data_IF_720164882308
#
_entry.id   IF_720164882308
#
_cell.length_a   1.000
_cell.length_b   1.000
_cell.length_c   1.000
_cell.angle_alpha   90.00
_cell.angle_beta   90.00
_cell.angle_gamma   90.00
#
_symmetry.space_group_name_H-M   'P 1'
#
loop_
_entity.id
_entity.type
_entity.pdbx_description
1 polymer ?
#
# COMPACT_ATOMS: atom_id res chain seq x y z
N UNK A 1 -27.50 -6.46 -22.55
CA UNK A 1 -27.70 -6.98 -21.14
C UNK A 1 -26.15 -7.62 -21.40
N UNK A 2 -25.06 -7.24 -22.17
CA UNK A 2 -23.64 -7.81 -21.69
C UNK A 2 -22.62 -6.76 -22.20
N UNK A 3 -22.73 -5.17 -21.37
CA UNK A 3 -22.11 -4.66 -22.16
C UNK A 3 -21.04 -4.07 -20.76
N UNK A 4 -20.82 -4.78 -19.51
CA UNK A 4 -20.61 -4.02 -18.65
C UNK A 4 -18.92 -5.76 -18.01
N UNK A 5 -18.70 -6.31 -18.82
CA UNK A 5 -17.80 -7.39 -17.90
C UNK A 5 -16.66 -7.44 -19.31
N UNK A 6 -15.63 -6.24 -18.67
CA UNK A 6 -14.64 -5.97 -19.43
C UNK A 6 -13.46 -6.70 -18.38
N UNK A 7 -13.16 -7.52 -18.89
CA UNK A 7 -11.43 -8.03 -18.71
C UNK A 7 -10.58 -7.47 -19.06
N UNK A 8 -9.32 -6.96 -18.34
CA UNK A 8 -8.28 -6.82 -19.24
C UNK A 8 -7.23 -7.49 -20.62
N UNK A 9 -6.79 -6.37 -20.88
CA UNK A 9 -6.33 -7.73 -22.14
C UNK A 9 -5.13 -8.56 -21.73
N UNK A 10 -5.29 -9.88 -21.57
CA UNK A 10 -4.30 -11.11 -20.74
C UNK A 10 -2.52 -10.96 -21.10
N UNK A 11 -2.44 -10.53 -22.42
CA UNK A 11 -0.90 -10.52 -23.17
C UNK A 11 -0.90 -9.54 -22.51
N UNK A 12 -1.09 -7.90 -22.19
CA UNK A 12 -1.41 -6.66 -21.51
C UNK A 12 -0.71 -6.66 -20.23
N UNK A 13 -1.02 -7.85 -19.68
CA UNK A 13 -1.32 -8.16 -18.15
C UNK A 13 -0.53 -9.04 -17.87
N UNK A 14 0.22 -9.98 -18.79
CA UNK A 14 1.12 -10.97 -18.69
C UNK A 14 2.77 -9.96 -18.84
N UNK A 15 2.62 -9.73 -19.53
CA UNK A 15 4.21 -8.64 -20.17
C UNK A 15 4.20 -7.79 -18.87
N UNK A 16 3.51 -7.12 -18.38
CA UNK A 16 3.58 -6.36 -17.34
C UNK A 16 4.36 -6.75 -16.07
N UNK A 17 3.12 -8.05 -15.89
CA UNK A 17 3.77 -8.89 -14.19
C UNK A 17 5.17 -9.72 -14.61
N UNK A 18 4.90 -10.05 -15.45
CA UNK A 18 6.46 -10.45 -16.23
C UNK A 18 7.70 -9.64 -15.87
N UNK A 19 7.86 -8.63 -16.49
CA UNK A 19 8.78 -7.56 -16.31
C UNK A 19 9.05 -7.22 -14.99
N UNK A 20 8.35 -7.53 -14.03
CA UNK A 20 8.31 -6.86 -12.55
C UNK A 20 8.74 -8.26 -11.63
N UNK A 21 8.21 -8.95 -12.10
CA UNK A 21 8.46 -10.47 -11.74
C UNK A 21 9.74 -10.17 -11.62
N UNK A 22 10.71 -10.07 -13.13
CA UNK A 22 11.54 -10.37 -13.59
C UNK A 22 12.70 -9.41 -12.65
N UNK A 23 12.19 -7.92 -12.71
CA UNK A 23 13.36 -7.07 -12.18
C UNK A 23 13.08 -7.37 -10.54
N UNK A 24 11.93 -8.39 -9.87
CA UNK A 24 12.50 -8.98 -8.07
C UNK A 24 13.28 -9.58 -8.23
N UNK A 25 13.20 -11.07 -9.19
CA UNK A 25 14.21 -12.24 -9.33
C UNK A 25 15.55 -12.04 -9.33
N UNK A 26 16.00 -10.38 -9.90
CA UNK A 26 17.57 -10.04 -9.48
C UNK A 26 17.92 -9.53 -8.22
N UNK A 27 16.94 -9.59 -7.40
CA UNK A 27 17.66 -9.09 -6.43
C UNK A 27 18.09 -9.63 -5.09
N UNK A 28 18.37 -10.76 -5.14
CA UNK A 28 19.23 -11.79 -4.31
C UNK A 28 20.67 -11.91 -5.33
N UNK A 29 20.62 -11.63 -6.36
CA UNK A 29 21.90 -11.90 -7.49
C UNK A 29 23.05 -11.17 -7.54
N UNK A 30 21.94 -9.57 -7.14
CA UNK A 30 22.76 -8.65 -7.40
C UNK A 30 23.18 -7.73 -5.97
N UNK A 31 24.18 -8.00 -5.88
CA UNK A 31 25.25 -7.22 -4.55
C UNK A 31 26.11 -6.38 -4.66
N UNK A 32 25.17 -4.78 -4.83
CA UNK A 32 25.89 -3.69 -4.55
C UNK A 32 25.90 -3.00 -3.39
N UNK A 33 27.20 -2.27 -3.31
CA UNK A 33 27.45 -2.02 -2.16
C UNK A 33 26.66 -0.74 -1.55
N UNK A 34 26.34 -0.86 -0.30
CA UNK A 34 25.10 0.74 0.02
C UNK A 34 25.69 1.36 0.18
N UNK A 35 25.30 2.67 -0.98
CA UNK A 35 25.21 3.81 -0.68
C UNK A 35 24.76 4.84 0.14
N UNK A 36 25.29 5.38 0.86
CA UNK A 36 24.71 6.26 2.12
C UNK A 36 24.89 7.67 1.39
N UNK A 37 23.75 8.34 0.65
CA UNK A 37 23.17 9.54 0.66
C UNK A 37 23.44 10.35 1.58
N UNK A 38 24.42 10.78 2.04
CA UNK A 38 24.48 12.10 3.32
C UNK A 38 24.00 13.38 2.60
N UNK A 39 22.81 13.94 3.10
CA UNK A 39 22.14 15.23 3.12
C UNK A 39 22.43 16.21 4.65
N UNK A 40 23.32 17.07 4.48
CA UNK A 40 23.79 18.07 5.77
C UNK A 40 23.32 19.12 6.12
N UNK A 41 21.77 19.20 6.13
CA UNK A 41 20.87 20.52 6.62
C UNK A 41 21.73 21.30 7.81
N UNK A 42 21.69 22.60 8.07
CA UNK A 42 21.97 23.27 8.58
C UNK A 42 21.17 22.84 10.42
N UNK A 43 22.16 21.85 11.40
CA UNK A 43 21.06 21.39 12.30
C UNK A 43 20.91 19.61 12.48
N UNK A 44 20.96 19.27 11.12
CA UNK A 44 20.11 17.95 11.31
C UNK A 44 21.45 17.27 9.94
N UNK A 45 21.87 15.84 10.44
CA UNK A 45 22.63 15.02 9.41
C UNK A 45 21.69 13.91 9.26
N UNK A 46 21.38 13.80 7.83
CA UNK A 46 20.07 12.47 7.54
C UNK A 46 21.01 11.75 6.37
N UNK A 47 21.10 10.24 6.64
CA UNK A 47 21.38 9.29 6.40
C UNK A 47 20.88 8.35 5.40
N UNK A 48 20.50 8.77 3.70
CA UNK A 48 19.75 7.67 3.51
C UNK A 48 20.73 6.63 3.17
N UNK A 49 20.44 5.33 3.31
CA UNK A 49 20.91 4.23 2.44
C UNK A 49 20.26 3.58 1.38
N UNK A 50 20.77 3.95 0.40
CA UNK A 50 20.31 3.14 -1.09
C UNK A 50 20.89 1.90 -1.26
N UNK A 51 20.20 1.16 -1.41
CA UNK A 51 20.61 -0.39 -1.50
C UNK A 51 19.66 -0.27 -2.81
N UNK A 52 20.41 -1.30 -3.53
CA UNK A 52 20.09 -2.17 -5.21
C UNK A 52 18.05 -2.61 -4.81
N UNK A 53 17.79 -3.30 -3.75
CA UNK A 53 16.41 -3.51 -3.15
C UNK A 53 15.30 -2.31 -4.03
N UNK A 54 15.94 -1.50 -2.85
CA UNK A 54 15.38 -0.05 -2.78
C UNK A 54 15.26 0.84 -4.13
N UNK A 55 16.47 0.93 -4.73
CA UNK A 55 16.24 0.85 -6.53
C UNK A 55 15.52 0.40 -7.23
N UNK A 56 15.51 -1.20 -7.33
CA UNK A 56 14.73 -1.96 -7.99
C UNK A 56 13.01 -2.13 -7.77
N UNK A 57 12.65 -1.70 -6.47
CA UNK A 57 11.85 -1.55 -5.99
C UNK A 57 10.64 -0.24 -6.41
N UNK A 58 11.96 0.98 -6.45
CA UNK A 58 11.02 2.37 -6.80
C UNK A 58 10.85 1.99 -8.57
N UNK A 59 11.77 0.97 -9.44
CA UNK A 59 11.71 1.12 -10.54
C UNK A 59 10.45 0.25 -10.96
N UNK A 60 10.40 -0.72 -10.07
CA UNK A 60 9.05 -1.51 -10.34
C UNK A 60 7.70 -1.09 -9.74
N UNK A 61 7.79 0.10 -9.02
CA UNK A 61 6.64 0.99 -8.68
C UNK A 61 6.39 1.90 -9.96
N UNK A 62 7.42 2.45 -10.62
CA UNK A 62 6.94 3.45 -11.45
C UNK A 62 6.60 2.44 -12.77
N UNK A 63 7.35 1.20 -12.94
CA UNK A 63 6.34 0.01 -14.60
C UNK A 63 5.19 -0.12 -13.73
N UNK A 64 4.93 -0.63 -12.71
CA UNK A 64 3.58 -0.74 -12.46
C UNK A 64 2.72 0.15 -12.18
N UNK A 65 2.98 1.48 -12.60
CA UNK A 65 2.53 3.02 -12.52
C UNK A 65 1.82 2.83 -14.06
N UNK A 66 3.01 3.13 -14.21
CA UNK A 66 3.13 3.12 -15.71
C UNK A 66 2.73 2.10 -16.60
N UNK A 67 2.55 0.93 -16.42
CA UNK A 67 2.17 -0.24 -16.70
C UNK A 67 0.39 -0.16 -16.77
N UNK A 68 0.40 0.12 -15.15
CA UNK A 68 -1.27 0.21 -15.18
C UNK A 68 -1.74 1.64 -16.19
N UNK A 69 -1.39 2.45 -16.31
CA UNK A 69 -1.92 3.62 -17.47
C UNK A 69 -2.33 2.90 -19.17
N UNK A 70 -0.86 2.32 -19.23
CA UNK A 70 -1.23 1.34 -20.08
C UNK A 70 -1.68 0.00 -20.56
N UNK A 71 -2.21 -0.65 -19.22
CA UNK A 71 -3.33 -1.23 -19.47
C UNK A 71 -4.70 -0.92 -19.41
N UNK A 72 -4.67 -0.05 -18.27
CA UNK A 72 -6.05 0.69 -18.56
C UNK A 72 -6.63 1.69 -20.26
N UNK A 73 -5.66 1.99 -20.97
CA UNK A 73 -5.70 3.13 -22.22
C UNK A 73 -6.70 2.29 -22.92
N UNK A 74 -7.26 0.94 -23.12
CA UNK A 74 -7.98 0.59 -24.31
C UNK A 74 -9.44 0.65 -23.87
N UNK A 75 -9.73 0.81 -22.09
CA UNK A 75 -11.58 0.77 -21.42
C UNK A 75 -12.09 1.79 -22.70
N UNK A 76 -13.25 1.36 -22.60
CA UNK A 76 -14.31 2.09 -23.47
C UNK A 76 -15.02 2.75 -22.80
N UNK A 77 -14.28 3.25 -21.20
CA UNK A 77 -15.48 4.17 -20.52
C UNK A 77 -13.70 5.05 -20.19
N UNK A 78 -12.59 4.84 -20.48
CA UNK A 78 -11.71 5.76 -20.30
C UNK A 78 -11.92 6.97 -20.79
N UNK A 79 -12.50 7.82 -19.99
CA UNK A 79 -12.47 9.25 -20.47
C UNK A 79 -12.57 10.31 -18.49
N UNK A 80 -11.41 10.43 -18.70
CA UNK A 80 -10.74 12.06 -18.28
C UNK A 80 -10.92 12.62 -16.69
N UNK A 81 -9.90 13.20 -16.39
CA UNK A 81 -9.90 13.84 -15.06
C UNK A 81 -9.28 12.95 -13.91
N UNK A 82 -9.42 12.21 -13.31
CA UNK A 82 -9.47 10.71 -12.35
C UNK A 82 -8.55 9.64 -12.68
N UNK A 83 -7.75 9.56 -13.74
CA UNK A 83 -6.71 8.92 -13.87
C UNK A 83 -5.78 8.67 -13.13
N UNK A 84 -5.27 9.86 -13.11
CA UNK A 84 -3.81 10.01 -11.38
C UNK A 84 -4.03 9.32 -10.30
N UNK A 85 -4.98 9.13 -9.78
CA UNK A 85 -5.04 8.18 -8.43
C UNK A 85 -4.92 6.31 -8.74
N UNK A 86 -5.21 5.92 -10.02
CA UNK A 86 -5.32 4.60 -10.23
C UNK A 86 -3.78 4.14 -10.56
N UNK A 87 -2.72 4.80 -10.67
CA UNK A 87 -1.66 4.31 -10.82
C UNK A 87 -0.94 3.87 -9.24
N UNK A 88 -1.47 4.54 -8.45
CA UNK A 88 -0.89 4.44 -6.85
C UNK A 88 -0.63 3.65 -6.56
N UNK A 89 -2.02 2.08 -6.34
CA UNK A 89 -2.22 1.32 -5.70
C UNK A 89 -0.92 0.31 -6.27
N UNK A 90 -1.01 -0.18 -7.79
CA UNK A 90 -0.06 -1.12 -8.74
C UNK A 90 1.49 -0.49 -7.64
N UNK A 91 1.50 0.76 -8.08
CA UNK A 91 2.78 1.03 -7.46
C UNK A 91 3.58 0.81 -6.66
N UNK A 92 2.45 0.90 -5.20
CA UNK A 92 2.42 1.19 -3.57
C UNK A 92 2.55 -0.71 -3.63
N UNK A 93 2.25 -2.06 -4.26
CA UNK A 93 2.28 -3.15 -4.14
C UNK A 93 3.59 -3.33 -4.67
N UNK A 94 3.75 -2.80 -5.67
CA UNK A 94 5.32 -2.93 -6.40
C UNK A 94 6.48 -2.66 -5.36
N UNK A 95 6.59 -1.37 -5.29
CA UNK A 95 7.40 -0.82 -3.50
C UNK A 95 7.22 -1.71 -2.63
N UNK A 96 6.22 -1.97 -2.07
CA UNK A 96 5.85 -2.81 -0.93
C UNK A 96 6.83 -4.16 -1.02
N UNK A 97 6.28 -4.63 -1.92
CA UNK A 97 6.86 -6.30 -2.04
C UNK A 97 8.62 -6.27 -2.69
N UNK A 98 8.96 -5.17 -3.87
CA UNK A 98 10.18 -5.31 -3.51
C UNK A 98 10.96 -4.81 -2.45
N UNK A 99 10.60 -4.18 -1.63
CA UNK A 99 11.50 -3.69 -0.19
C UNK A 99 11.68 -4.41 0.64
N UNK A 100 10.15 -5.63 0.65
CA UNK A 100 10.16 -6.72 1.27
C UNK A 100 10.93 -7.65 1.34
N UNK A 101 10.72 -8.03 -0.06
CA UNK A 101 11.98 -9.05 -0.71
C UNK A 101 13.50 -8.99 -0.96
N UNK A 102 13.67 -7.52 -0.39
CA UNK A 102 15.01 -6.77 -0.48
C UNK A 102 15.51 -7.28 0.96
N UNK A 103 14.83 -7.70 2.18
CA UNK A 103 15.54 -7.93 3.30
C UNK A 103 15.44 -9.15 3.60
N UNK A 104 14.80 -10.25 2.89
CA UNK A 104 15.29 -11.59 2.86
C UNK A 104 16.37 -12.19 2.12
N UNK A 105 16.97 -12.95 2.93
CA UNK A 105 17.62 -14.26 2.25
C UNK A 105 17.02 -15.31 1.29
N UNK A 106 18.11 -15.21 -0.03
CA UNK A 106 17.32 -16.43 -1.26
C UNK A 106 17.11 -17.88 -0.12
N UNK A 107 16.21 -18.05 -0.01
CA UNK A 107 15.55 -19.10 0.53
C UNK A 107 14.15 -19.50 0.70
N UNK A 108 13.46 -20.31 1.15
CA UNK A 108 11.90 -20.87 0.86
C UNK A 108 10.98 -19.93 1.36
N UNK A 109 11.54 -18.32 2.36
CA UNK A 109 10.78 -18.13 2.39
C UNK A 109 10.54 -16.91 1.59
N UNK A 110 11.74 -16.90 0.98
CA UNK A 110 11.78 -15.89 -0.02
C UNK A 110 11.09 -15.87 -1.30
N UNK A 111 11.01 -17.62 -1.96
CA UNK A 111 9.76 -17.72 -2.71
C UNK A 111 8.31 -17.65 -2.48
N UNK A 112 8.45 -18.19 -1.35
CA UNK A 112 6.69 -17.95 -0.96
C UNK A 112 6.52 -16.36 -0.85
N UNK A 113 7.30 -15.25 -0.05
CA UNK A 113 6.87 -13.51 -0.59
C UNK A 113 6.66 -13.35 -1.83
N UNK A 114 8.06 -13.80 -2.98
CA UNK A 114 7.81 -13.79 -3.95
C UNK A 114 6.61 -14.40 -4.32
N UNK A 115 6.27 -15.35 -4.80
CA UNK A 115 4.92 -15.67 -5.50
C UNK A 115 3.47 -15.16 -4.66
N UNK A 116 3.38 -14.78 -3.30
CA UNK A 116 2.42 -13.88 -2.48
C UNK A 116 2.49 -12.60 -3.76
N UNK A 117 3.56 -11.89 -3.80
CA UNK A 117 3.76 -10.76 -4.33
C UNK A 117 3.15 -10.80 -5.67
N UNK A 118 3.94 -11.83 -6.32
CA UNK A 118 3.12 -11.77 -7.94
C UNK A 118 1.44 -12.02 -7.73
N UNK A 119 1.10 -13.32 -7.16
CA UNK A 119 -0.28 -13.11 -6.94
C UNK A 119 -1.24 -11.65 -6.66
N UNK A 120 -0.52 -11.01 -5.76
CA UNK A 120 -1.07 -9.64 -5.02
C UNK A 120 -1.10 -8.50 -5.96
N UNK A 121 0.06 -8.35 -6.86
CA UNK A 121 0.23 -7.66 -7.90
C UNK A 121 -1.03 -7.83 -8.81
N UNK A 122 -1.55 -9.26 -9.62
CA UNK A 122 -2.20 -9.65 -10.50
C UNK A 122 -3.71 -9.29 -9.92
N UNK A 123 -3.77 -9.59 -8.75
CA UNK A 123 -5.15 -9.10 -7.68
C UNK A 123 -5.46 -7.75 -7.88
N UNK A 124 -4.63 -6.99 -7.66
CA UNK A 124 -4.58 -5.55 -7.65
C UNK A 124 -4.78 -4.86 -9.15
N UNK A 125 -3.69 -5.23 -10.18
CA UNK A 125 -4.03 -4.96 -11.89
C UNK A 125 -5.59 -5.17 -11.95
N UNK A 126 -6.34 -6.02 -11.41
CA UNK A 126 -7.73 -6.97 -11.82
C UNK A 126 -8.48 -5.96 -11.27
N UNK A 127 -8.40 -6.16 -10.17
CA UNK A 127 -9.19 -5.29 -9.48
C UNK A 127 -9.32 -3.77 -9.81
N UNK A 128 -8.18 -3.02 -9.98
CA UNK A 128 -8.43 -1.53 -10.24
C UNK A 128 -8.60 -1.68 -11.41
N UNK A 129 -8.54 -2.44 -12.50
CA UNK A 129 -9.53 -2.62 -13.36
C UNK A 129 -11.22 -2.58 -13.79
N UNK A 130 -11.38 -3.52 -12.88
CA UNK A 130 -13.19 -3.94 -12.27
C UNK A 130 -13.20 -2.18 -11.75
N UNK A 131 -12.77 -1.84 -10.92
CA UNK A 131 -13.18 -0.67 -10.00
C UNK A 131 -13.55 0.50 -11.14
N UNK A 132 -12.52 1.12 -12.55
CA UNK A 132 -12.30 1.49 -13.40
C UNK A 132 -14.20 1.66 -14.48
N UNK A 133 -14.94 0.91 -14.03
CA UNK A 133 -16.07 1.06 -14.40
C UNK A 133 -16.96 1.26 -12.77
N UNK A 134 -17.86 2.40 -12.78
CA UNK A 134 -18.89 2.91 -11.54
C UNK A 134 -19.81 2.52 -11.77
N UNK A 135 -20.07 1.45 -12.91
CA UNK A 135 -22.00 0.76 -13.01
C UNK A 135 -21.67 -0.98 -12.85
N UNK A 136 -20.15 -1.21 -13.10
CA UNK A 136 -20.08 -3.20 -12.82
C UNK A 136 -20.84 -3.19 -11.58
N UNK A 137 -21.90 -4.15 -11.24
CA UNK A 137 -22.22 -4.90 -10.20
C UNK A 137 -21.27 -5.46 -9.56
N UNK A 138 -19.69 -5.55 -9.93
CA UNK A 138 -18.42 -5.96 -9.03
C UNK A 138 -18.04 -4.66 -8.55
N UNK A 139 -18.25 -3.78 -8.81
CA UNK A 139 -17.48 -2.99 -8.39
C UNK A 139 -17.16 -2.57 -6.51
N UNK A 140 -18.73 -2.78 -6.10
CA UNK A 140 -18.36 -2.65 -4.72
C UNK A 140 -17.37 -3.87 -4.16
N UNK A 141 -17.69 -4.94 -4.80
CA UNK A 141 -16.49 -5.78 -4.05
C UNK A 141 -15.37 -5.84 -3.96
N UNK A 142 -15.09 -4.97 -5.56
CA UNK A 142 -13.63 -4.87 -5.98
C UNK A 142 -13.24 -3.66 -4.59
N UNK A 143 -14.10 -2.59 -4.60
CA UNK A 143 -13.70 -2.02 -3.74
C UNK A 143 -12.91 -1.97 -2.19
N UNK A 144 -14.49 -2.69 -2.11
CA UNK A 144 -14.07 -3.74 -0.89
C UNK A 144 -12.55 -4.45 -0.47
N UNK A 145 -12.62 -5.30 -1.41
CA UNK A 145 -11.44 -5.83 -1.50
C UNK A 145 -9.92 -5.05 -1.82
N UNK A 146 -9.70 -3.87 -2.75
CA UNK A 146 -8.56 -3.29 -2.73
C UNK A 146 -8.54 -2.33 -1.15
N UNK A 147 -9.80 -1.94 -0.85
CA UNK A 147 -9.23 -1.35 0.80
C UNK A 147 -8.74 -2.25 1.72
N UNK A 148 -9.30 -3.31 1.65
CA UNK A 148 -8.23 -4.51 2.77
C UNK A 148 -6.87 -5.07 1.62
N UNK A 149 -6.78 -4.92 1.01
CA UNK A 149 -5.45 -4.93 0.22
C UNK A 149 -4.80 -4.09 0.67
N UNK A 150 -4.93 -2.81 0.42
CA UNK A 150 -4.32 -1.79 0.58
C UNK A 150 -3.47 -1.36 1.93
N UNK A 151 -4.49 -1.79 3.12
CA UNK A 151 -3.91 -2.04 4.62
C UNK A 151 -3.27 -3.21 4.81
N UNK A 152 -3.29 -4.73 3.86
CA UNK A 152 -3.04 -5.33 4.25
C UNK A 152 -1.60 -5.03 3.91
N UNK A 153 -1.16 -4.37 2.70
CA UNK A 153 0.36 -3.95 2.15
C UNK A 153 0.98 -3.21 3.37
N UNK A 154 -0.02 -1.97 4.05
CA UNK A 154 0.77 -1.11 4.59
C UNK A 154 0.80 -2.13 5.37
N UNK A 155 0.33 -2.84 6.47
CA UNK A 155 0.72 -3.86 7.26
C UNK A 155 2.44 -4.34 6.77
N UNK A 156 2.24 -5.20 5.81
CA UNK A 156 3.77 -5.69 5.59
C UNK A 156 4.78 -4.70 5.15
N UNK A 157 4.17 -3.43 4.76
CA UNK A 157 5.35 -2.30 4.88
C UNK A 157 6.03 -2.06 5.94
N UNK A 158 5.11 -1.96 7.47
CA UNK A 158 5.14 -1.13 8.24
C UNK A 158 6.06 -2.74 9.21
N UNK A 159 6.12 -3.95 9.09
CA UNK A 159 6.62 -5.11 9.27
C UNK A 159 7.97 -5.04 8.65
N UNK A 160 7.89 -5.05 7.69
CA UNK A 160 9.75 -4.73 6.98
C UNK A 160 10.25 -3.80 7.02
N UNK A 161 9.52 -2.02 7.36
CA UNK A 161 10.75 -1.29 7.56
C UNK A 161 10.70 -1.39 9.44
N UNK A 162 9.82 -1.98 10.00
CA UNK A 162 10.71 -2.26 11.47
C UNK A 162 11.97 -2.99 11.55
N UNK A 163 11.45 -4.47 10.89
CA UNK A 163 12.47 -5.64 10.77
C UNK A 163 13.74 -4.84 10.23
N UNK A 164 13.52 -4.35 8.94
CA UNK A 164 14.83 -3.80 8.47
C UNK A 164 15.84 -2.62 9.25
N UNK A 165 15.62 -2.48 10.85
CA UNK A 165 16.18 -1.55 11.62
C UNK A 165 16.01 0.19 11.23
N UNK A 166 15.38 0.15 10.72
CA UNK A 166 15.62 1.50 9.72
C UNK A 166 14.99 3.08 11.04
N UNK A 167 15.81 3.70 10.68
CA UNK A 167 15.99 4.98 11.41
C UNK A 167 14.88 5.61 11.70
N UNK A 168 13.70 6.17 12.78
CA UNK A 168 13.07 7.20 13.10
C UNK A 168 12.46 7.68 11.83
N UNK A 169 13.47 8.62 11.37
CA UNK A 169 13.28 9.88 9.72
C UNK A 169 13.27 8.67 8.87
N UNK A 170 13.50 7.56 7.73
CA UNK A 170 13.41 6.58 7.08
C UNK A 170 12.39 6.14 7.24
N UNK A 171 11.49 5.74 8.66
CA UNK A 171 10.04 4.97 8.49
C UNK A 171 8.92 6.13 8.65
N UNK A 172 9.38 7.15 9.06
CA UNK A 172 8.30 8.54 8.80
C UNK A 172 8.20 8.90 7.66
N UNK A 173 9.36 8.88 6.71
CA UNK A 173 9.38 9.15 5.10
C UNK A 173 8.80 8.18 4.31
N UNK A 174 8.88 6.62 4.75
CA UNK A 174 7.81 5.52 4.30
C UNK A 174 6.93 5.66 4.74
N UNK A 175 6.10 5.61 5.73
CA UNK A 175 5.09 5.20 5.91
C UNK A 175 3.47 6.13 6.52
N UNK A 176 4.15 8.04 6.36
CA UNK A 176 3.28 8.68 6.08
C UNK A 176 3.06 9.56 5.22
N UNK A 177 3.66 9.28 4.18
CA UNK A 177 3.45 9.51 2.49
C UNK A 177 2.47 8.10 2.26
N UNK A 178 2.87 6.89 2.49
CA UNK A 178 1.74 5.66 2.14
C UNK A 178 0.85 6.07 2.54
N UNK A 179 0.46 6.55 4.20
CA UNK A 179 -0.69 6.49 4.75
C UNK A 179 -1.73 7.63 4.36
N UNK A 180 -1.12 8.42 3.82
CA UNK A 180 -1.63 9.82 3.00
C UNK A 180 -2.54 9.22 1.93
N UNK A 181 -1.56 8.46 0.98
CA UNK A 181 -2.19 8.04 -0.22
C UNK A 181 -2.98 7.00 -0.44
N UNK A 182 -2.61 6.13 0.68
CA UNK A 182 -3.59 5.02 1.15
C UNK A 182 -5.29 5.30 1.70
N UNK A 183 -5.51 6.72 2.40
CA UNK A 183 -6.60 7.14 3.30
C UNK A 183 -7.04 7.88 1.85
N UNK A 184 -6.11 9.02 1.05
CA UNK A 184 -6.98 9.43 0.17
C UNK A 184 -7.96 8.81 -1.17
N UNK A 185 -7.46 7.57 -1.25
CA UNK A 185 -8.06 6.47 -2.31
C UNK A 185 -8.82 5.51 -1.74
N UNK A 186 -8.96 5.05 -0.49
CA UNK A 186 -10.00 4.62 0.15
C UNK A 186 -10.92 5.71 0.64
N UNK A 187 -11.14 6.64 0.97
CA UNK A 187 -12.11 7.55 1.04
C UNK A 187 -12.16 7.95 -0.79
N UNK A 188 -11.79 8.48 -1.38
CA UNK A 188 -12.01 8.57 -2.82
C UNK A 188 -12.99 7.16 -3.55
N UNK A 189 -12.38 6.04 -3.04
CA UNK A 189 -13.24 5.13 -3.35
C UNK A 189 -14.44 4.56 -3.06
N UNK A 190 -14.52 5.01 -1.90
CA UNK A 190 -16.23 5.30 -0.80
C UNK A 190 -16.62 6.44 -0.85
N UNK A 191 -16.67 7.31 -0.91
CA UNK A 191 -17.16 8.57 -1.29
C UNK A 191 -17.58 8.83 -3.04
N UNK A 192 -17.64 7.68 -3.88
CA UNK A 192 -17.72 8.01 -5.64
C UNK A 192 -16.75 9.37 -5.93
N UNK A 193 -16.18 9.21 -5.71
CA UNK A 193 -15.11 9.90 -6.21
C UNK A 193 -14.80 11.55 -5.81
N UNK A 194 -15.38 11.74 -4.97
CA UNK A 194 -14.95 13.10 -3.87
C UNK A 194 -13.83 13.13 -3.17
N UNK A 195 -12.78 13.96 -3.50
CA UNK A 195 -11.58 14.47 -2.66
C UNK A 195 -11.49 14.65 -1.73
N UNK A 196 -10.70 13.88 -0.38
CA UNK A 196 -11.17 14.62 0.95
C UNK A 196 -9.33 14.70 1.42
N UNK A 197 -8.63 15.36 0.70
CA UNK A 197 -7.29 15.65 1.13
C UNK A 197 -6.97 15.87 2.30
N UNK A 198 -7.95 16.67 3.01
CA UNK A 198 -7.83 17.24 4.24
C UNK A 198 -7.63 16.55 5.55
N UNK A 199 -8.52 15.33 5.02
CA UNK A 199 -8.57 13.97 5.88
C UNK A 199 -7.64 13.40 5.43
N UNK A 200 -7.53 12.61 4.59
CA UNK A 200 -5.90 12.31 4.14
C UNK A 200 -4.41 12.63 4.96
N UNK A 201 -4.80 13.77 4.94
CA UNK A 201 -3.20 14.57 5.36
C UNK A 201 -3.50 14.59 7.32
N UNK A 202 -4.64 14.33 7.73
CA UNK A 202 -5.43 14.24 9.05
C UNK A 202 -4.86 12.47 9.63
N UNK A 203 -4.85 12.28 8.59
CA UNK A 203 -4.80 10.67 9.39
C UNK A 203 -3.54 10.34 9.04
N UNK A 204 -2.75 10.78 7.96
CA UNK A 204 -1.74 10.19 7.91
C UNK A 204 -0.58 11.27 9.14
N UNK A 205 -0.68 12.14 9.65
CA UNK A 205 -0.38 13.19 10.69
C UNK A 205 -0.36 12.08 11.67
N UNK A 206 -1.94 11.68 12.11
CA UNK A 206 -2.27 10.88 13.06
C UNK A 206 -1.65 9.76 13.40
N UNK A 207 -1.20 9.09 12.20
CA UNK A 207 -1.04 7.60 12.14
C UNK A 207 0.95 7.85 12.61
N UNK A 208 1.48 8.99 11.72
CA UNK A 208 2.62 9.74 12.07
C UNK A 208 3.44 10.18 13.33
N UNK A 209 2.18 10.33 14.25
CA UNK A 209 2.91 10.78 15.80
C UNK A 209 2.42 8.84 16.53
N UNK A 210 1.50 7.95 15.77
CA UNK A 210 1.66 7.12 16.59
C UNK A 210 3.25 5.65 16.19
N UNK A 211 3.10 6.49 15.24
CA UNK A 211 4.68 5.89 14.74
C UNK A 211 5.82 6.46 15.20
N UNK A 212 5.72 7.35 15.91
CA UNK A 212 6.45 8.11 16.71
C UNK A 212 6.58 7.56 17.75
N UNK A 213 5.60 7.34 18.76
CA UNK A 213 5.11 6.97 20.05
C UNK A 213 5.73 5.81 19.91
N UNK A 214 4.86 4.72 18.73
CA UNK A 214 5.46 3.37 18.68
C UNK A 214 6.98 3.01 18.86
N UNK A 215 7.27 3.28 17.32
CA UNK A 215 8.96 3.33 17.41
C UNK A 215 9.82 3.16 18.95
N UNK A 216 9.91 4.36 19.73
CA UNK A 216 10.58 3.86 20.93
C UNK A 216 10.20 3.06 22.05
N UNK A 217 8.67 2.26 21.79
CA UNK A 217 8.20 1.07 22.44
C UNK A 217 8.84 -0.25 22.04
N UNK A 218 9.64 -0.89 22.95
CA UNK A 218 9.81 -2.21 22.91
C UNK A 218 9.21 -2.95 21.70
N UNK A 219 8.68 -3.64 20.82
CA UNK A 219 7.47 -3.83 20.40
C UNK A 219 7.95 -4.36 19.47
N UNK A 220 7.97 -6.14 19.17
CA UNK A 220 8.78 -6.81 17.48
C UNK A 220 7.34 -6.33 16.32
N UNK A 221 8.33 -6.65 15.52
CA UNK A 221 7.84 -5.83 14.19
C UNK A 221 6.47 -6.32 14.00
N UNK A 222 5.62 -7.70 13.89
CA UNK A 222 4.77 -7.60 14.16
C UNK A 222 3.32 -7.26 14.69
N UNK A 223 3.90 -6.95 15.86
CA UNK A 223 2.99 -6.03 16.87
C UNK A 223 3.14 -4.38 16.51
N UNK A 224 3.83 -3.91 16.30
CA UNK A 224 3.94 -3.15 15.95
C UNK A 224 3.76 -2.69 14.72
N UNK A 225 3.45 -3.28 13.43
CA UNK A 225 2.31 -2.93 12.73
C UNK A 225 0.69 -2.96 12.99
N UNK A 226 0.84 -4.13 13.78
CA UNK A 226 -0.33 -4.44 14.10
C UNK A 226 -1.12 -3.11 14.89
N UNK A 227 -0.45 -2.55 15.76
CA UNK A 227 -1.03 -1.48 16.19
C UNK A 227 -0.81 -0.25 15.34
N UNK A 228 -0.33 -0.24 14.44
CA UNK A 228 -0.35 0.96 13.75
C UNK A 228 -1.54 0.59 12.40
N UNK A 229 -1.61 -0.19 12.18
CA UNK A 229 -2.94 -0.66 10.92
C UNK A 229 -4.19 -0.65 11.73
N UNK A 230 -4.41 -0.90 13.01
CA UNK A 230 -6.06 -0.71 13.57
C UNK A 230 -6.21 0.69 13.77
N UNK A 231 -5.43 1.55 14.49
CA UNK A 231 -5.97 3.05 14.07
C UNK A 231 -5.76 3.57 13.08
N UNK A 232 -4.92 3.03 12.06
CA UNK A 232 -5.38 3.57 10.43
C UNK A 232 -6.31 3.56 9.73
N UNK A 233 -6.79 1.68 9.81
CA UNK A 233 -8.24 1.33 9.09
C UNK A 233 -9.27 2.54 9.87
N UNK A 234 -9.13 2.49 11.56
CA UNK A 234 -10.02 3.17 12.17
C UNK A 234 -10.43 4.65 11.72
N UNK A 235 -9.66 5.09 11.91
CA UNK A 235 -9.87 6.53 11.43
C UNK A 235 -10.05 6.97 9.78
N UNK A 236 -9.49 6.25 9.09
CA UNK A 236 -10.07 5.92 7.73
C UNK A 236 -11.83 5.72 7.42
N UNK A 237 -11.89 4.70 8.05
CA UNK A 237 -13.29 4.20 8.31
C UNK A 237 -14.23 5.16 9.16
N UNK A 238 -14.00 5.77 9.59
CA UNK A 238 -14.66 7.10 10.57
C UNK A 238 -14.92 8.31 9.48
N UNK A 239 -13.66 8.63 9.27
CA UNK A 239 -13.60 9.62 8.07
C UNK A 239 -14.80 9.70 6.94
N UNK A 240 -14.66 8.22 6.14
CA UNK A 240 -15.69 7.85 5.24
C UNK A 240 -16.81 7.91 6.00
N UNK A 241 -17.35 7.39 6.84
CA UNK A 241 -18.62 7.42 7.54
C UNK A 241 -19.59 9.10 7.97
N UNK A 242 -18.19 9.90 8.15
CA UNK A 242 -18.74 11.33 8.38
C UNK A 242 -19.02 12.05 7.67
N UNK A 243 -18.57 11.32 6.19
CA UNK A 243 -18.74 11.86 4.94
C UNK A 243 -19.92 11.70 4.24
N UNK A 244 -20.12 10.21 4.62
CA UNK A 244 -21.42 10.14 4.30
C UNK A 244 -22.61 10.53 5.33
N UNK A 245 -22.59 11.04 5.72
CA UNK A 245 -23.50 11.39 6.79
C UNK A 245 -24.06 10.58 7.43
N UNK A 246 -23.77 9.81 7.77
CA UNK A 246 -24.10 7.86 8.67
C UNK A 246 -24.39 8.20 9.77
N UNK A 247 -25.36 7.83 10.61
CA UNK A 247 -25.64 8.30 11.94
C UNK A 247 -24.48 7.65 12.91
N UNK A 248 -24.19 8.54 13.94
CA UNK A 248 -23.15 8.29 14.59
C UNK A 248 -22.76 7.41 15.25
N UNK A 249 -23.59 5.94 15.63
CA UNK A 249 -24.02 4.75 15.81
C UNK A 249 -23.02 4.04 15.12
N UNK A 250 -23.72 3.79 13.78
CA UNK A 250 -23.51 3.01 12.93
C UNK A 250 -21.91 3.53 12.85
N UNK A 251 -21.61 4.88 11.85
CA UNK A 251 -20.33 5.36 12.16
C UNK A 251 -19.44 4.50 13.17
N UNK A 252 -19.32 4.59 14.24
CA UNK A 252 -18.30 3.88 15.38
C UNK A 252 -18.37 2.35 14.80
N UNK A 253 -19.25 1.82 14.77
CA UNK A 253 -19.58 -0.15 14.42
C UNK A 253 -18.40 -0.45 14.00
N UNK A 254 -18.03 -0.57 13.06
CA UNK A 254 -16.93 -0.91 11.96
C UNK A 254 -15.15 -0.55 11.78
N UNK A 255 -15.38 0.74 12.60
CA UNK A 255 -13.81 1.26 13.13
C UNK A 255 -13.20 0.35 14.67
N UNK A 256 -14.38 0.42 15.73
CA UNK A 256 -14.33 -0.26 16.53
C UNK A 256 -14.11 -1.65 17.23
N UNK A 257 -14.52 -2.17 15.69
CA UNK A 257 -14.70 -4.03 15.79
C UNK A 257 -13.08 -4.36 15.38
N UNK A 258 -12.43 -3.57 14.15
CA UNK A 258 -11.65 -3.74 13.40
C UNK A 258 -10.15 -3.20 14.34
N UNK A 259 -10.24 -2.29 15.12
CA UNK A 259 -9.75 -1.49 16.12
C UNK A 259 -9.63 -2.22 16.87
N UNK A 260 -10.51 -3.05 17.44
CA UNK A 260 -10.36 -4.27 19.09
C UNK A 260 -10.13 -5.22 18.46
N UNK A 261 -10.12 -5.88 16.75
CA UNK A 261 -10.07 -7.36 16.54
C UNK A 261 -8.15 -6.62 16.24
N UNK A 262 -7.66 -5.88 15.57
CA UNK A 262 -6.09 -6.29 15.48
C UNK A 262 -5.33 -5.96 16.50
N UNK A 263 -5.63 -4.80 17.55
CA UNK A 263 -5.48 -4.82 19.03
C UNK A 263 -5.27 -5.68 19.55
N UNK A 264 -6.30 -6.38 19.46
CA UNK A 264 -6.34 -7.88 20.20
C UNK A 264 -5.19 -8.72 19.84
N UNK A 265 -5.42 -8.87 17.98
CA UNK A 265 -3.98 -9.81 17.66
C UNK A 265 -2.96 -9.62 18.30
N UNK A 266 -2.65 -8.19 18.28
CA UNK A 266 -1.41 -7.77 18.77
C UNK A 266 -0.90 -7.93 19.93
N UNK A 267 -1.84 -8.02 20.55
CA UNK A 267 -1.62 -8.52 22.35
C UNK A 267 -1.75 -10.27 22.46
N UNK A 268 -2.66 -10.66 22.36
CA UNK A 268 -2.49 -12.37 21.64
C UNK A 268 -0.98 -12.91 21.55
N UNK A 269 -0.19 -12.45 20.14
CA UNK A 269 0.57 -12.51 19.48
C UNK A 269 1.70 -12.35 20.54
N UNK A 270 2.55 -13.30 21.69
CA UNK A 270 3.67 -13.37 22.01
C UNK A 270 4.64 -13.90 21.17
N UNK A 271 5.52 -12.61 20.50
CA UNK A 271 6.56 -12.96 20.07
C UNK A 271 7.89 -12.26 21.07
#
# INVERSE_FOLDING_TARGET
MDEHNHLPDLNRLSVLVAVILLAYALIPFVNLPERGLSLQLPGFFIVFRLTFSALVSAIAAVLAATGSAWLFHDHPHFRDRRTRIFWLLPALIAWAVGTTLGTLAAGPEWWAVFALGAILLVLVLLAEYIVLDDYDIRHAQASIGLTAVSFGLYLILAIAARAAGLRLYEILAMLVPCMALLSLRTLFLRLNGHWCVAWAVGISLFVGQLVIGLHYFPTPPLRFALLLVGPAYAATSLAGGIEEGQPLRRVWLEPAIMLAALTGLAFIIHG
#
